data_IF_143950656108
#
_entry.id   IF_143950656108
#
_cell.length_a   1.000
_cell.length_b   1.000
_cell.length_c   1.000
_cell.angle_alpha   90.00
_cell.angle_beta   90.00
_cell.angle_gamma   90.00
#
_symmetry.space_group_name_H-M   'P 1'
#
loop_
_entity.id
_entity.type
_entity.pdbx_description
1 polymer ?
#
# COMPACT_ATOMS: atom_id res chain seq x y z
N UNK A 1 -21.32 -11.49 13.27
CA UNK A 1 -21.14 -11.01 12.22
C UNK A 1 -19.34 -11.34 12.39
N UNK A 2 -19.13 -12.31 11.21
CA UNK A 2 -17.36 -12.02 11.08
C UNK A 2 -16.76 -10.60 10.57
N UNK A 3 -16.17 -9.92 11.20
CA UNK A 3 -15.41 -9.38 10.87
C UNK A 3 -14.40 -9.82 9.73
N UNK A 4 -14.19 -9.09 8.32
CA UNK A 4 -13.16 -9.49 7.53
C UNK A 4 -12.06 -9.38 7.75
N UNK A 5 -10.93 -10.50 8.00
CA UNK A 5 -10.00 -9.40 8.10
C UNK A 5 -8.77 -9.05 6.82
N UNK A 6 -7.95 -8.37 7.37
CA UNK A 6 -7.63 -7.12 6.60
C UNK A 6 -6.46 -7.78 5.53
N UNK A 7 -6.99 -7.61 4.11
CA UNK A 7 -5.82 -8.08 3.44
C UNK A 7 -4.62 -7.65 3.69
N UNK A 8 -4.02 -6.71 4.35
CA UNK A 8 -2.63 -6.25 3.91
C UNK A 8 -1.65 -7.62 5.20
N UNK A 9 -2.47 -8.45 5.64
CA UNK A 9 -1.93 -9.58 6.43
C UNK A 9 -1.57 -9.59 7.92
N UNK A 10 -1.64 -8.23 8.56
CA UNK A 10 -1.42 -8.08 9.72
C UNK A 10 -2.30 -8.48 11.24
N UNK A 11 -3.75 -9.40 10.62
CA UNK A 11 -4.01 -10.07 11.42
C UNK A 11 -5.51 -9.65 12.05
N UNK A 12 -5.18 -8.36 12.21
CA UNK A 12 -6.28 -7.22 12.08
C UNK A 12 -7.71 -7.29 11.25
N UNK A 13 -8.77 -7.23 11.75
CA UNK A 13 -10.28 -6.57 11.33
C UNK A 13 -9.68 -5.53 10.34
N UNK A 14 -10.27 -5.54 8.95
CA UNK A 14 -10.13 -4.56 7.89
C UNK A 14 -10.76 -3.20 8.54
N UNK A 15 -12.19 -3.63 9.08
CA UNK A 15 -12.36 -1.75 9.70
C UNK A 15 -11.38 -0.87 10.17
N UNK A 16 -10.63 -2.05 11.38
CA UNK A 16 -9.85 -1.62 12.37
C UNK A 16 -8.25 -0.98 11.80
N UNK A 17 -7.97 -1.64 10.68
CA UNK A 17 -6.69 -1.62 10.09
C UNK A 17 -6.57 -0.95 8.70
N UNK A 18 -7.06 -1.23 7.33
CA UNK A 18 -6.66 -0.62 6.35
C UNK A 18 -8.19 0.41 6.14
N UNK A 19 -8.77 -0.40 6.67
CA UNK A 19 -10.60 0.19 6.47
C UNK A 19 -10.65 1.97 6.73
N UNK A 20 -9.95 2.06 8.23
CA UNK A 20 -9.73 3.40 8.75
C UNK A 20 -9.93 4.37 7.58
N UNK A 21 -8.40 4.16 6.97
CA UNK A 21 -7.82 5.12 6.24
C UNK A 21 -8.55 5.35 4.61
N UNK A 22 -9.03 4.10 3.97
CA UNK A 22 -9.19 4.21 2.85
C UNK A 22 -10.91 3.99 2.93
N UNK A 23 -11.52 3.80 3.85
CA UNK A 23 -13.30 3.99 3.71
C UNK A 23 -13.69 4.79 4.78
N UNK A 24 -12.60 5.40 6.14
CA UNK A 24 -13.36 6.33 6.92
C UNK A 24 -12.31 7.35 7.12
N UNK A 25 -11.49 7.46 6.44
CA UNK A 25 -10.74 8.61 5.14
C UNK A 25 -9.26 9.15 6.92
N UNK A 26 -9.76 8.53 7.77
CA UNK A 26 -8.19 8.84 8.54
C UNK A 26 -6.76 8.89 7.39
N UNK A 27 -5.75 9.55 8.23
CA UNK A 27 -4.69 10.00 8.00
C UNK A 27 -3.76 8.84 8.31
N UNK A 28 -3.13 8.09 7.13
CA UNK A 28 -2.02 7.37 7.72
C UNK A 28 -0.92 7.75 8.67
N UNK A 29 -0.55 7.25 9.85
CA UNK A 29 0.61 7.67 10.67
C UNK A 29 2.33 7.81 10.26
N UNK A 30 2.28 6.22 9.86
CA UNK A 30 3.88 6.05 9.44
C UNK A 30 3.15 5.90 7.53
N UNK A 31 4.62 5.88 6.86
CA UNK A 31 4.57 5.57 5.66
C UNK A 31 4.21 3.71 5.39
N UNK A 32 4.61 2.73 6.54
CA UNK A 32 4.03 1.80 6.90
C UNK A 32 2.95 1.30 7.00
N UNK A 33 2.11 2.02 7.41
CA UNK A 33 0.33 2.18 7.36
C UNK A 33 -0.24 2.73 5.74
N UNK A 34 0.55 3.84 5.36
CA UNK A 34 0.19 4.06 3.82
C UNK A 34 0.64 2.87 3.19
N UNK A 35 1.62 2.51 2.89
CA UNK A 35 2.14 0.81 1.93
C UNK A 35 1.19 -0.28 1.91
N UNK A 36 0.83 -0.51 3.33
CA UNK A 36 -0.23 -1.20 3.46
C UNK A 36 -1.66 -1.29 3.04
N UNK A 37 -1.93 -0.08 3.23
CA UNK A 37 -3.07 0.62 2.99
C UNK A 37 -3.15 0.88 1.19
N UNK A 38 -2.31 0.85 0.91
CA UNK A 38 -2.10 0.67 -1.15
C UNK A 38 -2.41 -0.35 -1.50
N UNK A 39 -1.71 -1.38 -0.47
CA UNK A 39 -1.36 -2.63 -1.05
C UNK A 39 -2.85 -3.01 -0.95
N UNK A 40 -3.68 -3.13 0.20
CA UNK A 40 -5.38 -3.19 0.53
C UNK A 40 -6.17 -2.11 -0.37
N UNK A 41 -5.82 -1.17 -1.03
CA UNK A 41 -6.70 -0.51 -2.06
C UNK A 41 -6.34 -1.16 -3.18
N UNK A 42 -5.11 -1.55 -3.72
CA UNK A 42 -5.02 -2.26 -5.11
C UNK A 42 -5.57 -3.95 -5.13
N UNK A 43 -5.83 -4.15 -3.91
CA UNK A 43 -6.50 -5.57 -3.87
C UNK A 43 -7.93 -5.45 -3.94
N UNK A 44 -8.34 -4.49 -3.10
CA UNK A 44 -10.19 -3.98 -3.36
C UNK A 44 -10.59 -2.74 -4.33
N UNK A 45 -9.79 -2.34 -5.82
CA UNK A 45 -10.01 -1.79 -6.89
C UNK A 45 -10.57 -0.10 -6.71
N UNK A 46 -9.31 0.33 -5.46
CA UNK A 46 -9.52 1.47 -4.75
C UNK A 46 -9.22 2.75 -5.11
N UNK A 47 -8.98 2.96 -6.50
CA UNK A 47 -8.32 4.22 -7.32
C UNK A 47 -8.38 5.27 -6.82
N UNK A 48 -9.64 5.91 -6.33
CA UNK A 48 -9.19 7.34 -5.25
C UNK A 48 -8.32 7.36 -4.43
N UNK A 49 -8.67 6.38 -3.66
CA UNK A 49 -7.09 5.99 -2.47
C UNK A 49 -5.90 6.30 -3.07
N UNK A 50 -6.35 5.49 -4.27
CA UNK A 50 -4.60 5.13 -4.54
C UNK A 50 -4.09 6.27 -5.18
N UNK A 51 -4.70 7.42 -5.68
CA UNK A 51 -4.88 8.43 -6.51
C UNK A 51 -4.79 9.56 -5.69
N UNK A 52 -5.08 9.34 -4.54
CA UNK A 52 -5.15 10.53 -3.34
C UNK A 52 -3.92 10.12 -2.46
N UNK A 53 -3.52 8.88 -2.64
CA UNK A 53 -2.07 8.91 -1.98
C UNK A 53 -0.45 8.69 -2.80
N UNK A 54 -0.83 8.88 -3.96
CA UNK A 54 0.54 9.31 -4.77
C UNK A 54 1.00 10.93 -4.58
N UNK A 55 2.54 10.60 -4.59
CA UNK A 55 2.72 12.21 -4.79
C UNK A 55 2.68 12.91 -6.50
N UNK A 56 1.80 14.01 -6.69
CA UNK A 56 1.78 14.36 -8.02
C UNK A 56 2.52 14.20 -8.95
N UNK A 57 3.84 14.45 -8.72
CA UNK A 57 5.10 14.32 -9.50
C UNK A 57 5.37 13.23 -10.05
N UNK A 58 4.81 12.04 -9.54
CA UNK A 58 5.18 10.45 -10.08
C UNK A 58 3.75 9.80 -10.25
N UNK A 59 2.53 10.87 -10.25
CA UNK A 59 1.47 9.84 -10.01
C UNK A 59 1.31 9.19 -11.80
N UNK A 60 0.62 7.89 -12.37
CA UNK A 60 0.24 7.40 -13.36
C UNK A 60 -0.77 7.85 -13.73
N UNK A 61 -1.02 8.31 -14.71
CA UNK A 61 -2.80 8.72 -15.43
C UNK A 61 -3.64 7.96 -15.21
N UNK A 62 -3.48 6.50 -15.59
CA UNK A 62 -4.26 5.32 -15.23
C UNK A 62 -3.57 4.25 -14.24
N UNK A 63 -5.28 4.49 -12.92
CA UNK A 63 -4.37 3.42 -11.88
C UNK A 63 -5.79 1.97 -11.96
N UNK A 64 -6.31 1.97 -13.25
CA UNK A 64 -7.40 0.95 -13.27
C UNK A 64 -6.49 -0.30 -13.13
N UNK A 65 -7.38 -0.62 -12.28
CA UNK A 65 -6.62 -2.26 -11.86
C UNK A 65 -6.93 -3.36 -12.95
N UNK A 66 -6.00 -3.87 -13.46
CA UNK A 66 -6.20 -5.43 -14.16
C UNK A 66 -7.02 -6.37 -13.37
N UNK A 67 -8.07 -6.75 -14.19
CA UNK A 67 -8.61 -7.93 -13.19
C UNK A 67 -8.57 -9.02 -13.21
N UNK A 68 -7.64 -9.11 -14.27
CA UNK A 68 -6.69 -10.70 -14.42
C UNK A 68 -5.30 -10.82 -13.43
N UNK A 69 -5.23 -9.50 -12.25
CA UNK A 69 -4.46 -9.37 -11.19
C UNK A 69 -5.01 -9.69 -10.04
N UNK A 70 -4.87 -11.01 -9.47
CA UNK A 70 -5.27 -10.89 -7.53
C UNK A 70 -4.40 -10.99 -6.64
N UNK A 71 -4.45 -9.66 -5.81
CA UNK A 71 -3.85 -9.92 -5.24
C UNK A 71 -4.09 -10.72 -3.74
N UNK A 72 -3.15 -11.45 -3.15
CA UNK A 72 -3.19 -12.87 -2.32
C UNK A 72 -2.11 -12.53 -1.20
N UNK A 73 -1.69 -11.59 -1.12
CA UNK A 73 -0.47 -11.49 0.46
C UNK A 73 0.18 -10.36 0.25
N UNK A 74 0.75 -9.64 1.46
CA UNK A 74 1.51 -8.78 1.75
C UNK A 74 2.67 -9.17 2.78
N UNK A 75 3.69 -9.25 2.98
CA UNK A 75 4.92 -9.06 3.76
C UNK A 75 5.51 -8.19 3.81
N UNK A 76 5.44 -7.11 4.77
CA UNK A 76 6.84 -6.19 5.01
C UNK A 76 8.10 -6.91 5.41
N UNK A 77 8.96 -6.61 5.16
CA UNK A 77 10.56 -7.15 5.09
C UNK A 77 11.05 -5.97 5.96
N UNK A 78 11.12 -5.07 5.80
CA UNK A 78 11.57 -3.58 6.57
C UNK A 78 10.90 -2.34 6.19
N UNK A 79 10.93 -1.56 7.37
CA UNK A 79 11.07 -0.32 7.17
C UNK A 79 11.77 0.93 7.58
N UNK A 80 12.19 2.22 7.25
CA UNK A 80 13.47 2.66 7.63
C UNK A 80 12.78 4.26 7.40
N UNK A 81 13.11 4.71 8.70
CA UNK A 81 12.60 5.79 9.05
C UNK A 81 11.09 5.44 9.19
N UNK A 82 10.19 6.84 8.55
CA UNK A 82 8.74 7.05 8.18
C UNK A 82 7.81 6.79 9.45
N UNK A 83 8.27 7.05 10.46
CA UNK A 83 7.38 7.45 11.06
C UNK A 83 7.17 8.39 12.22
N UNK A 84 5.93 9.08 12.88
CA UNK A 84 5.34 10.29 13.23
C UNK A 84 6.21 11.39 13.22
N UNK A 85 7.26 10.98 13.48
CA UNK A 85 8.10 12.65 13.43
C UNK A 85 8.95 12.54 12.02
N UNK A 86 8.99 11.83 11.46
CA UNK A 86 9.76 11.67 10.21
C UNK A 86 8.92 12.64 9.00
N UNK A 87 9.68 12.98 7.98
CA UNK A 87 9.25 13.83 6.57
C UNK A 87 9.69 12.79 5.41
N UNK A 88 10.22 11.65 5.55
CA UNK A 88 10.47 10.67 4.75
C UNK A 88 10.37 9.08 5.45
N UNK A 89 10.61 8.23 4.27
CA UNK A 89 10.41 7.03 4.94
C UNK A 89 10.41 5.98 3.89
N UNK A 90 11.11 4.54 3.99
CA UNK A 90 11.26 3.53 3.16
C UNK A 90 10.79 2.24 3.27
N UNK A 91 9.54 1.61 3.01
CA UNK A 91 9.37 0.40 3.29
C UNK A 91 9.48 -0.40 2.20
N UNK A 92 10.21 -1.88 2.32
CA UNK A 92 10.24 -2.60 1.34
C UNK A 92 9.05 -3.71 2.16
N UNK A 93 8.78 -4.33 0.54
CA UNK A 93 8.09 -5.79 0.90
C UNK A 93 8.08 -6.70 0.00
N UNK A 94 7.30 -8.13 0.13
CA UNK A 94 6.66 -8.63 -0.69
C UNK A 94 5.32 -8.52 -0.91
N UNK A 95 4.73 -8.22 -2.40
CA UNK A 95 3.72 -8.47 -2.42
C UNK A 95 3.86 -9.93 -3.74
N UNK A 96 2.05 -10.45 -3.02
CA UNK A 96 1.87 -12.10 -3.52
C UNK A 96 0.57 -11.16 -4.65
N UNK A 97 0.57 -12.30 -5.74
CA UNK A 97 -0.65 -11.77 -7.13
C UNK A 97 -0.69 -13.46 -7.70
N UNK A 98 -1.86 -13.15 -7.87
CA UNK A 98 -2.30 -14.30 -9.34
C UNK A 98 -2.71 -14.24 -10.32
N UNK A 99 -1.96 -14.31 -11.80
CA UNK A 99 -2.18 -14.18 -12.98
C UNK A 99 -2.30 -14.98 -13.61
N UNK A 100 -3.83 -15.63 -14.47
CA UNK A 100 -3.79 -16.57 -15.68
C UNK A 100 -3.73 -17.57 -14.62
N UNK A 101 -4.31 -17.67 -13.09
CA UNK A 101 -3.90 -19.09 -12.03
C UNK A 101 -2.41 -19.53 -11.78
N UNK A 102 -1.79 -19.08 -12.17
CA UNK A 102 -0.07 -18.71 -11.47
C UNK A 102 0.08 -17.74 -10.63
N UNK A 103 1.04 -18.15 -9.38
CA UNK A 103 0.98 -17.54 -8.12
C UNK A 103 2.79 -16.70 -8.49
N UNK A 104 2.93 -15.22 -8.46
CA UNK A 104 3.79 -14.05 -8.84
C UNK A 104 4.17 -13.73 -7.20
N UNK A 105 4.99 -13.20 -7.41
CA UNK A 105 5.56 -12.34 -6.50
C UNK A 105 6.19 -11.04 -7.06
N UNK A 106 6.43 -9.98 -6.04
CA UNK A 106 7.01 -8.78 -6.26
C UNK A 106 7.48 -8.35 -4.82
N UNK A 107 8.70 -8.26 -5.08
CA UNK A 107 9.63 -7.36 -4.31
C UNK A 107 9.45 -6.11 -4.56
N UNK A 108 9.81 -4.97 -3.63
CA UNK A 108 10.21 -3.43 -3.72
C UNK A 108 10.29 -2.93 -2.60
N UNK A 109 11.19 -2.28 -2.56
CA UNK A 109 11.56 -0.89 -2.19
C UNK A 109 10.40 0.46 -2.45
N UNK A 110 9.80 0.81 -1.82
CA UNK A 110 9.05 1.87 -1.53
C UNK A 110 9.95 2.91 -1.19
N UNK A 111 9.83 4.64 -1.59
CA UNK A 111 9.96 5.75 -1.16
C UNK A 111 8.68 6.10 -0.70
N UNK A 112 8.55 6.91 0.31
CA UNK A 112 7.29 7.82 0.57
C UNK A 112 7.55 9.28 1.10
N UNK A 113 7.02 10.46 0.74
CA UNK A 113 7.75 11.90 1.32
C UNK A 113 5.94 12.07 2.87
N UNK A 114 6.30 13.19 3.27
CA UNK A 114 5.83 13.54 4.21
C UNK A 114 5.21 14.71 3.89
N UNK A 115 3.74 15.34 3.37
CA UNK A 115 3.95 16.86 2.77
C UNK A 115 2.04 17.12 3.50
N UNK A 116 2.43 18.07 3.91
CA UNK A 116 1.06 18.88 4.61
C UNK A 116 0.91 17.95 5.61
N UNK A 117 1.70 16.85 6.61
CA UNK A 117 0.97 15.85 7.10
C UNK A 117 0.47 14.80 6.92
N UNK A 118 0.48 14.30 5.86
CA UNK A 118 -0.10 13.06 5.02
C UNK A 118 1.12 12.67 4.06
N UNK A 119 1.61 11.30 4.04
CA UNK A 119 2.02 10.41 3.93
C UNK A 119 1.99 10.48 2.41
N UNK A 120 2.91 10.14 1.37
CA UNK A 120 2.67 9.99 -0.40
C UNK A 120 4.25 9.07 -0.57
N UNK A 121 3.41 8.29 -1.69
CA UNK A 121 4.26 7.51 -2.32
C UNK A 121 4.87 8.11 -3.41
N UNK A 122 5.93 7.92 -3.56
CA UNK A 122 6.53 8.63 -4.41
C UNK A 122 7.01 7.73 -5.59
N UNK A 123 7.85 6.39 -5.33
CA UNK A 123 8.78 5.35 -6.21
C UNK A 123 8.74 4.69 -5.58
N UNK A 124 9.11 3.47 -6.52
CA UNK A 124 9.33 1.85 -5.91
C UNK A 124 10.98 1.84 -6.95
N UNK A 125 11.78 1.37 -5.85
CA UNK A 125 12.63 0.25 -6.61
C UNK A 125 12.19 -0.83 -6.32
N UNK A 126 12.62 -1.96 -7.82
CA UNK A 126 12.13 -3.18 -7.65
C UNK A 126 13.95 -3.88 -7.72
N UNK A 127 15.03 -3.33 -7.48
CA UNK A 127 16.30 -4.33 -7.68
C UNK A 127 16.69 -4.01 -8.86
N UNK A 128 17.44 -4.02 -9.09
CA UNK A 128 18.41 -4.43 -10.64
C UNK A 128 18.92 -5.87 -10.04
N UNK A 129 18.32 -6.95 -11.59
CA UNK A 129 18.75 -8.28 -10.96
C UNK A 129 20.17 -8.05 -11.48
#
# INVERSE_FOLDING_TARGET
MKTAACPCGSGSAYADCCGRFIDAQAIPETAEDLMRSRYVAYAKARTCYLSATWHPSTRPADLSPDPAIRWIGLKILSSEAGGPADSQGWVEFVARYKVQGRAHRLQERSYFLREQGRWLYVSGDFGAD
#
